data_IF_450171070776
#
_entry.id   IF_450171070776
#
_cell.length_a   1.000
_cell.length_b   1.000
_cell.length_c   1.000
_cell.angle_alpha   90.00
_cell.angle_beta   90.00
_cell.angle_gamma   90.00
#
_symmetry.space_group_name_H-M   'P 1'
#
loop_
_entity.id
_entity.type
_entity.pdbx_description
1 polymer ?
#
# COMPACT_ATOMS: atom_id res chain seq x y z
N UNK A 1 -26.01 17.02 3.50
CA UNK A 1 -24.52 17.27 3.65
C UNK A 1 -23.65 17.37 2.12
N UNK A 2 -23.82 18.45 1.37
CA UNK A 2 -22.81 18.49 0.78
C UNK A 2 -21.13 17.82 1.11
N UNK A 3 -20.86 16.91 0.35
CA UNK A 3 -19.05 16.76 0.57
C UNK A 3 -18.63 17.40 -0.30
N UNK A 4 -17.79 18.48 0.09
CA UNK A 4 -17.30 19.40 -0.36
C UNK A 4 -15.42 18.56 -0.73
N UNK A 5 -15.73 16.96 -1.41
CA UNK A 5 -14.33 16.77 -1.39
C UNK A 5 -13.75 16.81 -2.96
N UNK A 6 -13.38 18.01 -2.97
CA UNK A 6 -12.60 18.95 -4.22
C UNK A 6 -10.89 17.89 -4.15
N UNK A 7 -11.32 17.00 -5.09
CA UNK A 7 -10.06 16.43 -5.51
C UNK A 7 -8.67 17.17 -5.64
N UNK A 8 -8.88 18.67 -5.94
CA UNK A 8 -8.11 19.68 -5.76
C UNK A 8 -7.10 19.74 -4.37
N UNK A 9 -8.32 19.99 -3.54
CA UNK A 9 -7.64 20.04 -2.13
C UNK A 9 -7.18 19.02 -1.45
N UNK A 10 -7.33 17.83 -2.15
CA UNK A 10 -6.70 16.56 -1.74
C UNK A 10 -5.12 16.57 -2.35
N UNK A 11 -5.06 16.63 -3.53
CA UNK A 11 -3.83 16.60 -3.95
C UNK A 11 -2.91 18.25 -3.80
N UNK A 12 -3.34 19.20 -2.86
CA UNK A 12 -3.15 20.36 -2.23
C UNK A 12 -1.99 20.14 -0.87
N UNK A 13 -2.80 19.11 -0.04
CA UNK A 13 -2.89 19.01 1.19
C UNK A 13 -1.51 17.34 0.92
N UNK A 14 -1.71 16.54 -0.04
CA UNK A 14 -0.40 15.45 -0.20
C UNK A 14 0.40 16.08 -0.52
N UNK A 15 0.55 16.89 -1.47
CA UNK A 15 1.59 17.65 -1.83
C UNK A 15 2.68 18.53 -0.93
N UNK A 16 1.72 18.81 -0.06
CA UNK A 16 1.95 19.90 1.47
C UNK A 16 2.97 18.89 2.35
N UNK A 17 2.33 17.88 2.38
CA UNK A 17 2.66 16.45 3.72
C UNK A 17 3.75 16.03 2.60
N UNK A 18 4.11 15.99 1.79
CA UNK A 18 5.46 15.31 1.15
C UNK A 18 6.38 16.20 1.17
N UNK A 19 5.87 17.87 0.83
CA UNK A 19 7.39 18.73 0.70
C UNK A 19 7.75 18.17 2.22
N UNK A 20 6.61 18.43 3.53
CA UNK A 20 7.28 18.67 5.14
C UNK A 20 8.03 17.32 5.44
N UNK A 21 7.74 16.57 4.43
CA UNK A 21 7.98 15.04 4.47
C UNK A 21 10.38 15.10 4.38
N UNK A 22 10.72 16.35 3.49
CA UNK A 22 11.89 16.47 2.60
C UNK A 22 12.80 16.35 3.80
N UNK A 23 13.82 15.76 3.28
CA UNK A 23 14.96 14.92 4.59
C UNK A 23 15.84 16.38 5.04
N UNK A 24 16.14 16.09 5.82
CA UNK A 24 16.99 17.53 6.59
C UNK A 24 18.38 18.48 5.52
N UNK A 25 18.58 19.63 4.94
CA UNK A 25 19.24 20.38 4.61
C UNK A 25 18.65 20.44 3.12
N UNK A 26 17.50 19.81 2.67
CA UNK A 26 16.51 20.39 1.50
C UNK A 26 16.28 21.60 1.89
N UNK A 27 17.48 22.49 0.75
CA UNK A 27 17.20 23.31 0.32
C UNK A 27 16.02 24.44 -0.93
N UNK A 28 14.82 25.14 -0.33
CA UNK A 28 13.86 25.71 -0.94
C UNK A 28 13.07 24.58 -1.37
N UNK A 29 12.31 24.24 -2.41
CA UNK A 29 10.86 23.92 -2.62
C UNK A 29 11.22 22.09 -2.79
N UNK A 30 10.86 21.26 -2.05
CA UNK A 30 11.43 20.30 -2.70
C UNK A 30 11.15 19.35 -3.84
N UNK A 31 11.85 18.71 -4.46
CA UNK A 31 11.79 17.94 -5.72
C UNK A 31 11.16 16.33 -5.54
N UNK A 32 9.70 16.52 -6.16
CA UNK A 32 8.85 14.81 -5.63
C UNK A 32 8.92 14.36 -6.96
N UNK A 33 8.91 12.97 -6.46
CA UNK A 33 8.97 12.02 -7.68
C UNK A 33 8.01 10.88 -6.84
N UNK A 34 7.14 10.31 -8.20
CA UNK A 34 6.29 9.28 -7.75
C UNK A 34 6.75 7.67 -8.13
N UNK A 35 6.99 7.16 -7.09
CA UNK A 35 7.68 5.66 -7.41
C UNK A 35 6.27 4.62 -7.75
N UNK A 36 6.56 3.62 -8.98
CA UNK A 36 5.32 3.31 -9.49
C UNK A 36 6.36 1.77 -10.06
N UNK A 37 5.87 0.61 -10.43
CA UNK A 37 6.47 -0.21 -11.53
C UNK A 37 6.07 0.15 -12.63
N UNK A 38 5.12 1.06 -12.80
CA UNK A 38 4.96 1.68 -14.18
C UNK A 38 3.55 1.33 -14.96
N UNK A 39 3.60 0.84 -16.09
CA UNK A 39 1.91 0.69 -17.02
C UNK A 39 1.83 -0.57 -16.78
N UNK A 40 2.36 -1.32 -16.40
CA UNK A 40 1.77 -3.16 -15.64
C UNK A 40 0.94 -2.65 -14.42
N UNK A 41 1.30 -1.85 -14.11
CA UNK A 41 0.02 -1.07 -13.02
C UNK A 41 -1.42 -0.69 -13.03
N UNK A 42 -1.83 -1.44 -12.20
CA UNK A 42 -3.91 -1.49 -12.54
C UNK A 42 -3.76 -0.05 -12.00
N UNK A 43 -3.20 0.61 -11.34
CA UNK A 43 -3.21 2.83 -11.17
C UNK A 43 -2.47 3.37 -11.82
N UNK A 44 -1.83 2.98 -12.90
CA UNK A 44 -1.24 3.81 -13.43
C UNK A 44 -1.68 4.61 -14.13
N UNK A 45 -2.77 4.94 -14.54
CA UNK A 45 -3.84 6.21 -14.85
C UNK A 45 -3.83 6.50 -13.49
N UNK A 46 -3.96 6.50 -12.30
CA UNK A 46 -4.44 7.42 -11.58
C UNK A 46 -2.93 7.68 -11.14
N UNK A 47 -1.75 6.97 -11.00
CA UNK A 47 -0.35 7.61 -10.73
C UNK A 47 -0.05 8.83 -11.81
N UNK A 48 -0.28 8.52 -12.59
CA UNK A 48 -0.12 9.89 -13.57
C UNK A 48 -0.93 10.98 -13.38
N UNK A 49 -2.05 11.08 -13.07
CA UNK A 49 -2.84 12.30 -12.36
C UNK A 49 -2.19 12.69 -11.38
N UNK A 50 -1.96 11.95 -10.35
CA UNK A 50 -1.52 12.48 -9.00
C UNK A 50 0.02 12.81 -9.10
N UNK A 51 0.96 12.74 -9.94
CA UNK A 51 2.47 13.08 -10.23
C UNK A 51 2.07 14.43 -10.64
N UNK A 52 1.24 14.22 -12.08
CA UNK A 52 0.70 16.06 -12.50
C UNK A 52 0.53 16.60 -11.14
N UNK A 53 -0.71 16.57 -10.99
CA UNK A 53 -1.42 17.10 -9.66
C UNK A 53 -0.70 18.08 -8.58
N UNK A 54 0.03 17.15 -8.26
CA UNK A 54 1.34 17.21 -7.39
C UNK A 54 2.56 18.08 -7.54
N UNK A 55 2.66 17.81 -8.56
CA UNK A 55 3.79 17.99 -9.62
C UNK A 55 5.11 17.86 -9.25
N UNK A 56 4.69 16.15 -9.26
CA UNK A 56 6.02 14.97 -9.03
C UNK A 56 6.38 14.71 -10.59
N UNK A 57 7.63 14.16 -10.59
CA UNK A 57 7.94 13.10 -11.90
C UNK A 57 7.79 11.85 -11.46
N UNK A 58 7.16 10.98 -12.39
CA UNK A 58 7.13 9.64 -12.53
C UNK A 58 8.39 9.09 -12.72
N UNK A 59 8.57 7.64 -11.87
CA UNK A 59 10.01 7.39 -11.26
C UNK A 59 9.45 5.73 -11.52
N UNK A 60 10.04 5.09 -12.35
CA UNK A 60 9.84 3.72 -12.68
C UNK A 60 11.95 3.08 -12.26
N UNK A 61 11.44 1.78 -11.94
CA UNK A 61 13.03 1.42 -11.32
C UNK A 61 13.94 1.68 -12.38
N UNK A 62 13.30 1.52 -13.50
CA UNK A 62 14.54 1.45 -14.72
C UNK A 62 14.72 3.02 -15.00
N UNK A 63 14.10 4.00 -14.11
CA UNK A 63 14.92 5.75 -14.61
C UNK A 63 15.34 6.19 -13.61
N UNK A 64 15.60 5.18 -12.40
CA UNK A 64 16.24 5.44 -10.96
C UNK A 64 17.55 5.41 -11.42
N UNK A 65 18.27 6.81 -10.86
CA UNK A 65 19.82 6.59 -10.93
C UNK A 65 20.51 7.16 -9.41
N UNK A 66 21.45 6.54 -9.01
CA UNK A 66 22.34 6.69 -8.19
C UNK A 66 22.88 8.35 -8.22
N UNK A 67 23.07 9.20 -7.16
CA UNK A 67 24.10 10.38 -7.61
C UNK A 67 25.36 10.12 -6.70
N UNK A 68 26.33 11.29 -7.23
CA UNK A 68 27.35 11.09 -6.46
C UNK A 68 26.81 11.48 -5.08
N UNK A 69 26.43 12.29 -4.34
CA UNK A 69 26.18 12.99 -3.37
C UNK A 69 25.00 11.85 -2.37
N UNK A 70 25.03 10.93 -2.47
CA UNK A 70 24.39 9.85 -2.24
C UNK A 70 22.95 9.79 -2.71
N UNK A 71 22.10 10.93 -2.86
CA UNK A 71 20.88 10.77 -3.33
C UNK A 71 20.65 9.87 -4.67
N UNK A 72 19.20 10.64 -4.80
CA UNK A 72 18.61 9.66 -6.02
C UNK A 72 18.17 10.79 -7.58
N UNK A 73 18.08 10.26 -8.13
CA UNK A 73 17.80 11.27 -9.30
C UNK A 73 16.62 10.44 -10.37
N UNK A 74 15.85 10.83 -11.41
CA UNK A 74 15.23 10.12 -12.29
C UNK A 74 15.33 10.50 -13.54
N UNK A 75 15.29 9.63 -14.35
CA UNK A 75 15.50 10.14 -16.14
C UNK A 75 14.44 10.51 -16.72
N UNK A 76 14.26 11.48 -17.11
CA UNK A 76 12.82 11.71 -18.05
C UNK A 76 13.88 12.84 -19.20
N UNK A 77 13.22 12.45 -20.58
CA UNK A 77 13.59 13.02 -21.56
C UNK A 77 15.28 13.09 -21.69
N UNK A 78 15.77 12.13 -21.40
CA UNK A 78 17.30 12.31 -21.32
C UNK A 78 17.74 12.70 -20.79
N UNK A 79 17.45 13.43 -19.76
CA UNK A 79 18.13 14.17 -18.26
C UNK A 79 17.69 13.56 -16.59
N UNK A 80 18.82 13.35 -16.31
CA UNK A 80 18.39 12.63 -14.63
C UNK A 80 18.39 14.01 -13.58
N UNK A 81 16.78 14.13 -13.26
CA UNK A 81 16.41 15.16 -12.33
C UNK A 81 16.34 14.67 -11.01
N UNK A 82 17.19 15.40 -10.38
CA UNK A 82 17.39 14.93 -8.72
C UNK A 82 15.70 15.17 -8.05
N UNK A 83 15.55 14.35 -7.16
CA UNK A 83 14.60 13.98 -6.48
C UNK A 83 14.73 13.77 -4.75
N UNK A 84 14.32 14.30 -3.70
CA UNK A 84 14.50 15.29 -2.38
C UNK A 84 13.08 14.03 -2.15
N UNK A 85 12.09 13.64 -2.21
CA UNK A 85 10.75 12.66 -1.38
C UNK A 85 10.32 12.07 -2.76
N UNK A 86 10.32 10.84 -2.65
CA UNK A 86 9.65 9.72 -3.39
C UNK A 86 8.47 9.37 -2.58
N UNK A 87 7.30 9.78 -3.40
CA UNK A 87 6.09 9.13 -2.93
C UNK A 87 5.77 7.27 -3.76
N UNK A 88 6.25 6.68 -2.58
CA UNK A 88 6.24 5.07 -3.25
C UNK A 88 4.72 5.01 -3.57
N UNK A 89 3.96 4.21 -4.28
CA UNK A 89 2.78 3.48 -5.24
C UNK A 89 2.99 2.19 -5.57
N UNK A 90 3.57 1.58 -5.21
CA UNK A 90 3.66 0.01 -5.38
C UNK A 90 4.53 -0.81 -4.14
N UNK A 91 4.27 -1.96 -4.17
CA UNK A 91 4.48 -2.97 -2.77
C UNK A 91 6.11 -2.87 -2.39
N UNK A 92 6.27 -2.79 -1.19
CA UNK A 92 7.62 -2.68 -0.64
C UNK A 92 8.23 -4.14 -1.01
N UNK A 93 7.39 -5.25 -1.19
CA UNK A 93 8.32 -7.00 -1.32
C UNK A 93 8.58 -6.99 -2.71
N UNK A 94 7.91 -6.42 -3.78
CA UNK A 94 8.42 -6.24 -5.10
C UNK A 94 9.86 -4.96 -4.85
N UNK A 95 9.75 -4.02 -4.46
CA UNK A 95 11.12 -3.46 -4.23
C UNK A 95 12.94 -3.89 -4.62
N UNK A 96 12.63 -4.41 -4.00
CA UNK A 96 14.14 -5.62 -4.30
C UNK A 96 13.87 -6.42 -5.31
N UNK A 97 13.42 -7.12 -5.99
CA UNK A 97 12.84 -7.96 -7.24
C UNK A 97 12.71 -6.70 -8.13
N UNK A 98 13.28 -5.45 -8.40
CA UNK A 98 13.34 -4.51 -9.38
C UNK A 98 14.58 -4.12 -9.54
N UNK A 99 15.34 -4.12 -10.65
CA UNK A 99 16.36 -3.59 -10.83
C UNK A 99 16.58 -1.89 -11.40
N UNK A 100 17.61 -1.40 -11.28
CA UNK A 100 17.87 -0.36 -11.41
C UNK A 100 18.70 -0.11 -12.64
N UNK A 101 19.07 0.80 -13.63
CA UNK A 101 19.83 1.06 -14.69
C UNK A 101 21.16 0.48 -14.70
N UNK A 102 21.45 0.60 -13.40
CA UNK A 102 22.92 0.31 -12.37
C UNK A 102 23.20 -1.33 -12.30
N UNK A 103 22.09 -1.89 -12.31
CA UNK A 103 21.94 -3.49 -11.46
C UNK A 103 21.43 -3.27 -10.14
N UNK A 104 21.63 -2.26 -9.33
CA UNK A 104 21.17 -2.44 -8.18
C UNK A 104 19.78 -2.47 -7.70
N UNK A 105 19.42 -3.48 -6.95
CA UNK A 105 17.60 -3.67 -6.72
C UNK A 105 17.57 -2.25 -6.31
N UNK A 106 16.43 -1.75 -6.10
CA UNK A 106 15.61 -0.40 -6.20
C UNK A 106 15.61 -0.33 -4.15
N UNK A 107 14.98 -0.84 -3.78
CA UNK A 107 15.40 -0.69 -2.14
C UNK A 107 16.99 -0.46 -1.69
N UNK A 108 17.63 -1.74 -2.35
CA UNK A 108 18.89 -1.03 -1.69
C UNK A 108 18.97 0.76 -2.03
N UNK A 109 19.24 1.19 -3.35
CA UNK A 109 18.92 2.07 -3.63
C UNK A 109 18.23 3.63 -2.90
N UNK A 110 17.30 3.12 -3.03
CA UNK A 110 16.38 3.78 -2.12
C UNK A 110 16.81 4.19 -0.81
N UNK A 111 16.67 2.95 -0.14
CA UNK A 111 17.30 2.88 1.39
C UNK A 111 18.59 3.19 2.16
N UNK A 112 19.64 3.05 0.69
CA UNK A 112 20.91 4.25 1.12
C UNK A 112 20.70 5.29 1.07
N UNK A 113 19.80 5.91 0.10
CA UNK A 113 19.70 7.43 0.28
C UNK A 113 19.39 8.41 1.23
N UNK A 114 17.84 6.89 1.71
CA UNK A 114 17.24 7.45 2.81
C UNK A 114 18.12 7.60 4.13
N UNK A 115 19.48 6.61 4.44
CA UNK A 115 20.18 6.78 5.49
C UNK A 115 21.19 7.98 5.42
N UNK A 116 21.38 7.76 4.37
CA UNK A 116 22.00 9.10 3.99
C UNK A 116 21.51 11.05 3.91
N UNK A 117 20.10 10.47 4.51
CA UNK A 117 19.73 11.91 4.98
C UNK A 117 19.35 12.44 3.76
N UNK A 118 19.30 12.11 2.22
CA UNK A 118 19.53 12.63 1.04
C UNK A 118 18.30 12.61 -0.07
N UNK A 119 17.05 11.24 0.99
CA UNK A 119 15.75 11.11 0.61
C UNK A 119 14.92 10.84 1.29
N UNK A 120 13.64 11.34 1.33
CA UNK A 120 13.01 10.91 2.50
C UNK A 120 11.85 9.93 1.18
N UNK A 121 11.65 8.78 2.09
CA UNK A 121 10.51 7.98 0.96
C UNK A 121 9.28 7.80 2.16
N UNK A 122 8.05 8.47 1.29
CA UNK A 122 6.61 8.68 1.66
C UNK A 122 6.34 7.32 1.80
N UNK A 123 5.17 6.97 2.59
CA UNK A 123 4.70 5.36 2.91
C UNK A 123 6.16 4.26 2.70
N UNK A 124 6.75 4.65 3.80
CA UNK A 124 8.06 3.73 3.81
C UNK A 124 7.33 2.41 4.35
N UNK A 125 8.78 1.49 3.84
CA UNK A 125 8.23 -0.09 4.28
C UNK A 125 8.62 -0.22 5.78
N UNK A 126 7.68 -1.85 5.94
CA UNK A 126 8.13 -1.58 7.51
C UNK A 126 6.08 -1.71 8.00
N UNK A 127 5.41 -0.68 7.29
CA UNK A 127 4.09 -0.63 8.05
C UNK A 127 2.73 -1.44 7.44
N UNK A 128 3.78 -2.95 7.06
CA UNK A 128 2.39 -3.22 6.51
C UNK A 128 1.67 -3.68 7.55
N UNK A 129 1.47 -3.71 9.00
CA UNK A 129 0.50 -3.97 10.44
C UNK A 129 -0.41 -3.03 9.66
N UNK A 130 -0.42 -1.71 9.73
CA UNK A 130 -1.59 -0.47 9.28
C UNK A 130 -2.65 -1.13 7.91
N UNK A 131 -1.68 -2.09 6.84
CA UNK A 131 -2.40 -2.35 5.84
C UNK A 131 -2.88 -3.51 5.90
N UNK A 132 -2.54 -4.37 6.77
CA UNK A 132 -2.99 -6.15 7.41
C UNK A 132 -4.72 -5.99 7.29
N UNK A 133 -5.35 -6.66 6.60
CA UNK A 133 -6.96 -6.49 6.63
C UNK A 133 -7.50 -6.88 7.97
N UNK A 134 -6.51 -7.92 9.05
CA UNK A 134 -6.79 -8.65 10.04
C UNK A 134 -7.02 -7.27 10.89
N UNK A 135 -6.00 -6.39 11.22
CA UNK A 135 -5.69 -5.08 12.18
C UNK A 135 -7.75 -4.55 12.07
N UNK A 136 -7.96 -4.35 11.12
CA UNK A 136 -9.38 -3.67 10.86
C UNK A 136 -10.39 -4.40 11.99
N UNK A 137 -10.28 -5.62 12.44
CA UNK A 137 -11.10 -6.27 13.44
C UNK A 137 -10.78 -5.98 14.79
N UNK A 138 -10.17 -5.40 14.91
CA UNK A 138 -9.58 -4.69 16.22
C UNK A 138 -9.50 -3.22 16.53
N UNK A 139 -9.99 -2.45 15.27
CA UNK A 139 -10.28 -1.16 15.69
C UNK A 139 -11.38 -0.96 16.30
N UNK A 140 -12.48 -1.38 16.90
CA UNK A 140 -12.90 -0.94 17.81
C UNK A 140 -12.16 -1.22 18.87
N UNK A 141 -12.45 -1.97 19.33
CA UNK A 141 -11.15 -2.46 20.45
C UNK A 141 -10.13 -1.56 20.57
N UNK A 142 -9.47 -0.88 20.22
CA UNK A 142 -8.19 0.13 19.84
C UNK A 142 -9.08 1.25 20.16
N UNK A 143 -10.49 1.63 19.45
CA UNK A 143 -10.80 2.96 20.18
C UNK A 143 -11.48 3.01 21.35
N UNK A 144 -12.18 1.73 21.80
CA UNK A 144 -12.23 1.69 23.22
C UNK A 144 -10.98 1.42 23.90
N UNK A 145 -10.16 1.46 23.72
CA UNK A 145 -8.74 1.39 24.79
C UNK A 145 -8.17 2.47 24.34
N UNK A 146 -7.91 3.33 23.84
CA UNK A 146 -7.28 4.47 23.50
C UNK A 146 -7.98 5.37 23.97
N UNK A 147 -9.10 5.60 23.31
CA UNK A 147 -9.92 6.31 23.09
C UNK A 147 -10.65 6.65 24.61
N UNK A 148 -11.39 5.50 24.80
CA UNK A 148 -12.29 5.52 26.00
C UNK A 148 -13.92 5.92 25.44
N UNK A 149 -13.91 5.58 24.14
CA UNK A 149 -15.26 6.22 23.54
C UNK A 149 -15.54 4.60 22.82
N UNK A 150 -16.58 4.45 22.08
CA UNK A 150 -17.67 3.70 21.82
C UNK A 150 -17.38 4.29 20.16
N UNK A 151 -16.81 3.39 19.35
CA UNK A 151 -17.07 3.46 17.20
C UNK A 151 -17.99 3.90 17.22
N UNK A 152 -18.32 5.05 16.78
CA UNK A 152 -19.26 6.31 15.94
C UNK A 152 -20.06 5.47 14.67
N UNK A 153 -19.14 4.06 13.99
CA UNK A 153 -19.56 3.33 13.03
C UNK A 153 -19.69 2.25 13.27
N UNK A 154 -20.30 1.18 13.06
CA UNK A 154 -20.25 0.22 13.15
C UNK A 154 -19.56 -0.82 12.47
N UNK A 155 -18.46 -1.36 12.59
CA UNK A 155 -17.37 -2.56 11.75
C UNK A 155 -18.43 -3.85 11.16
N UNK A 156 -18.28 -4.02 9.56
CA UNK A 156 -18.95 -5.28 9.16
C UNK A 156 -17.57 -6.25 10.25
N UNK A 157 -18.90 -7.41 10.66
CA UNK A 157 -18.29 -8.58 11.40
C UNK A 157 -16.96 -9.53 10.39
N UNK A 158 -16.16 -9.46 11.27
CA UNK A 158 -14.50 -10.07 10.28
C UNK A 158 -14.64 -10.91 11.37
N UNK A 159 -14.22 -11.70 10.63
CA UNK A 159 -13.70 -13.33 11.54
C UNK A 159 -12.03 -13.29 10.83
N UNK A 160 -10.90 -13.36 11.65
CA UNK A 160 -9.30 -13.84 11.70
C UNK A 160 -9.44 -15.38 11.83
N UNK A 161 -8.76 -16.07 10.76
CA UNK A 161 -8.98 -17.28 10.31
C UNK A 161 -7.55 -17.82 10.94
N UNK A 162 -7.06 -17.29 11.34
CA UNK A 162 -5.50 -17.49 12.37
C UNK A 162 -6.27 -18.05 13.96
N UNK A 163 -7.27 -17.28 14.20
CA UNK A 163 -8.01 -17.71 15.49
C UNK A 163 -9.08 -18.61 15.50
N UNK A 164 -8.30 -19.78 16.52
CA UNK A 164 -9.36 -20.84 16.33
C UNK A 164 -10.54 -21.24 16.26
N UNK A 165 -10.72 -19.89 16.88
CA UNK A 165 -12.60 -20.03 17.52
C UNK A 165 -13.13 -19.33 16.29
N UNK A 166 -12.72 -18.56 15.75
CA UNK A 166 -13.30 -17.76 14.14
C UNK A 166 -13.51 -18.62 13.19
N UNK A 167 -12.24 -19.34 13.12
CA UNK A 167 -12.00 -20.88 11.81
C UNK A 167 -13.42 -21.42 12.58
N UNK A 168 -13.24 -22.11 13.22
CA UNK A 168 -14.48 -23.22 13.79
C UNK A 168 -15.52 -22.58 13.20
N UNK A 169 -15.63 -21.57 13.76
CA UNK A 169 -17.14 -20.53 13.38
C UNK A 169 -17.36 -20.95 12.15
N UNK A 170 -16.35 -20.57 10.89
CA UNK A 170 -16.99 -20.29 9.82
C UNK A 170 -16.38 -21.61 8.61
N UNK A 171 -15.75 -22.34 9.17
CA UNK A 171 -15.04 -22.98 7.88
C UNK A 171 -16.19 -23.97 7.09
N UNK A 172 -17.38 -23.88 7.62
CA UNK A 172 -18.32 -24.93 7.34
C UNK A 172 -19.19 -24.34 6.92
N UNK A 173 -19.28 -22.59 6.38
CA UNK A 173 -20.53 -21.56 5.88
C UNK A 173 -19.37 -20.67 5.09
N UNK A 174 -18.64 -21.32 4.86
CA UNK A 174 -17.70 -19.74 3.59
C UNK A 174 -18.61 -20.11 2.51
N UNK A 175 -19.48 -20.73 1.70
CA UNK A 175 -20.42 -20.13 0.97
C UNK A 175 -21.80 -19.11 1.47
N UNK A 176 -21.45 -18.81 2.39
CA UNK A 176 -22.37 -17.29 2.90
C UNK A 176 -21.49 -16.34 3.19
N UNK A 177 -20.38 -16.48 2.94
CA UNK A 177 -19.45 -15.55 3.50
C UNK A 177 -18.28 -15.15 2.25
N UNK A 178 -17.42 -13.78 2.27
CA UNK A 178 -16.55 -13.35 1.20
C UNK A 178 -15.72 -13.80 2.26
N UNK A 179 -14.84 -14.80 1.44
CA UNK A 179 -12.60 -15.04 2.03
C UNK A 179 -11.94 -13.57 1.33
N UNK A 180 -11.45 -13.36 2.23
CA UNK A 180 -9.89 -12.20 1.65
C UNK A 180 -8.55 -12.75 1.69
N UNK A 181 -7.88 -12.63 1.38
CA UNK A 181 -6.29 -12.74 1.91
C UNK A 181 -6.02 -11.55 2.73
N UNK A 182 -5.55 -11.65 4.18
CA UNK A 182 -5.36 -10.79 5.28
C UNK A 182 -3.99 -9.59 4.39
N UNK A 183 -2.97 -9.87 3.16
CA UNK A 183 -2.48 -9.11 2.50
C UNK A 183 -2.58 -9.36 1.28
N UNK A 184 -2.13 -7.99 0.61
CA UNK A 184 -2.49 -7.86 -0.74
C UNK A 184 -3.56 -6.84 -1.24
N UNK A 185 -3.60 -6.57 -2.43
CA UNK A 185 -4.39 -4.87 -2.60
C UNK A 185 -5.18 -5.44 -3.46
N UNK A 186 -6.51 -4.72 -3.97
CA UNK A 186 -7.04 -5.03 -5.11
C UNK A 186 -8.43 -6.02 -4.75
N UNK A 187 -8.60 -6.99 -5.86
CA UNK A 187 -9.59 -7.90 -5.60
C UNK A 187 -8.76 -9.42 -5.96
N UNK A 188 -7.68 -9.24 -5.95
CA UNK A 188 -6.48 -10.85 -5.86
C UNK A 188 -6.82 -11.32 -4.39
N UNK A 189 -7.23 -12.42 -4.75
CA UNK A 189 -7.28 -13.56 -3.81
C UNK A 189 -8.86 -13.88 -3.25
N UNK A 190 -9.50 -12.63 -3.59
CA UNK A 190 -11.34 -12.17 -3.13
C UNK A 190 -12.15 -13.51 -3.39
N UNK A 191 -12.75 -14.00 -2.84
CA UNK A 191 -13.55 -15.14 -2.68
C UNK A 191 -14.63 -14.89 -2.51
N UNK A 192 -15.97 -14.82 -2.95
CA UNK A 192 -17.05 -14.52 -3.24
C UNK A 192 -18.08 -15.64 -2.45
N UNK A 193 -18.18 -16.24 -1.37
CA UNK A 193 -18.32 -17.70 -1.23
C UNK A 193 -19.92 -17.80 -1.86
N UNK A 194 -20.75 -17.23 -2.13
CA UNK A 194 -21.85 -17.64 -2.05
C UNK A 194 -22.26 -17.54 -4.27
N UNK A 195 -21.31 -17.42 -4.42
CA UNK A 195 -21.07 -17.27 -6.10
C UNK A 195 -20.21 -18.16 -6.43
N UNK A 196 -19.36 -19.22 -5.55
CA UNK A 196 -18.75 -20.68 -5.70
C UNK A 196 -19.96 -21.52 -6.44
N UNK A 197 -19.26 -22.80 -7.21
CA UNK A 197 -19.71 -23.77 -6.99
C UNK A 197 -19.15 -24.61 -6.26
N UNK A 198 -19.54 -25.94 -5.83
CA UNK A 198 -18.98 -26.70 -4.62
C UNK A 198 -17.81 -26.97 -4.66
N UNK A 199 -17.06 -27.63 -5.84
CA UNK A 199 -15.96 -27.95 -6.18
C UNK A 199 -14.51 -26.76 -5.80
N UNK A 200 -14.64 -25.09 -6.12
CA UNK A 200 -14.50 -24.20 -5.88
C UNK A 200 -14.67 -24.43 -4.10
N UNK A 201 -15.69 -24.38 -3.33
CA UNK A 201 -15.97 -23.94 -1.49
C UNK A 201 -14.57 -24.91 -2.00
N UNK A 202 -14.67 -26.37 -1.80
CA UNK A 202 -14.08 -27.12 -1.10
C UNK A 202 -12.36 -27.21 -1.58
N UNK A 203 -12.18 -26.43 -2.40
CA UNK A 203 -10.45 -26.22 -3.07
C UNK A 203 -10.65 -24.54 -2.18
N UNK A 204 -11.21 -23.87 -1.60
CA UNK A 204 -10.68 -22.67 -0.76
C UNK A 204 -11.09 -23.27 0.54
N UNK A 205 -11.93 -24.01 0.80
CA UNK A 205 -11.85 -25.01 2.12
C UNK A 205 -10.79 -25.36 2.79
N UNK A 206 -9.99 -26.01 1.66
CA UNK A 206 -8.95 -26.69 1.84
C UNK A 206 -7.46 -25.81 1.94
N UNK A 207 -7.44 -24.84 0.59
CA UNK A 207 -6.58 -23.55 1.38
C UNK A 207 -6.59 -23.05 2.19
N UNK A 208 -7.67 -22.95 3.36
CA UNK A 208 -8.10 -22.16 4.29
C UNK A 208 -7.64 -22.93 5.75
N UNK A 209 -7.83 -23.86 5.08
CA UNK A 209 -7.38 -25.22 6.45
C UNK A 209 -6.40 -25.19 6.36
N UNK A 210 -5.32 -25.30 5.44
CA UNK A 210 -3.68 -25.14 5.35
C UNK A 210 -2.91 -24.21 5.40
N UNK A 211 -3.49 -23.12 5.47
CA UNK A 211 -2.98 -22.14 5.95
C UNK A 211 -4.22 -21.01 6.44
N UNK A 212 -4.38 -20.84 7.61
CA UNK A 212 -5.50 -19.96 8.36
C UNK A 212 -4.75 -18.82 8.04
N UNK A 213 -3.84 -18.41 8.93
CA UNK A 213 -3.32 -16.70 9.28
C UNK A 213 -3.46 -16.72 8.09
N UNK A 214 -3.58 -16.68 6.73
CA UNK A 214 -3.11 -15.83 5.74
C UNK A 214 -4.93 -15.17 4.99
N UNK A 215 -5.75 -16.09 5.71
CA UNK A 215 -7.21 -15.77 5.62
C UNK A 215 -7.85 -14.79 6.36
N UNK A 216 -8.63 -13.58 6.21
CA UNK A 216 -9.93 -13.36 7.00
C UNK A 216 -11.59 -13.41 5.91
N UNK A 217 -12.60 -13.98 6.75
CA UNK A 217 -13.99 -13.98 6.56
C UNK A 217 -14.56 -12.89 6.98
N UNK A 218 -15.60 -12.37 5.89
CA UNK A 218 -16.57 -11.13 6.00
C UNK A 218 -18.07 -11.55 5.87
N UNK A 219 -18.55 -11.17 6.84
CA UNK A 219 -20.64 -11.24 5.99
C UNK A 219 -20.44 -10.93 4.61
N UNK A 220 -20.96 -11.57 4.18
CA UNK A 220 -21.25 -10.86 2.62
C UNK A 220 -22.85 -9.29 3.06
N UNK A 221 -22.49 -8.21 2.60
CA UNK A 221 -23.44 -7.25 2.52
C UNK A 221 -24.16 -7.26 1.42
#
# INVERSE_FOLDING_TARGET
MCIRDSPFEATALLRAALADAAPPGCDGVPRLGLLTDGRHNTAWFEHRLLAAAIGAVIATPDTLWPRPDGGVAVQVDGERRPVDVLYRRFDEVELAAHLTPTGAPVDVLVGEAVRAGKLALANVPGNGVADDKATYRYVPEMIRFYLGEEPVLESVRTWVLADDADLAEVRDRLHELVVKPVDGYGDRGVVFGPLCSATELAQLQAEVLAAPHRFLSLIHI
#
